data_IF_044411448355
#
_entry.id   IF_044411448355
#
_cell.length_a   1.000
_cell.length_b   1.000
_cell.length_c   1.000
_cell.angle_alpha   90.00
_cell.angle_beta   90.00
_cell.angle_gamma   90.00
#
_symmetry.space_group_name_H-M   'P 1'
#
loop_
_entity.id
_entity.type
_entity.pdbx_description
1 polymer ?
#
# COMPACT_ATOMS: atom_id res chain seq x y z
N UNK A 1 -8.63 37.12 11.91
CA UNK A 1 -7.58 36.23 11.25
C UNK A 1 -8.08 35.18 10.38
N UNK A 2 -7.58 35.43 9.09
CA UNK A 2 -7.96 34.81 8.26
C UNK A 2 -6.68 33.51 8.02
N UNK A 3 -7.47 32.25 8.15
CA UNK A 3 -6.75 31.10 7.86
C UNK A 3 -6.20 30.26 6.31
N UNK A 4 -5.24 29.61 6.22
CA UNK A 4 -5.29 28.92 4.97
C UNK A 4 -6.15 27.86 4.34
N UNK A 5 -6.63 27.69 3.58
CA UNK A 5 -7.41 26.49 2.91
C UNK A 5 -6.80 25.67 3.18
N UNK A 6 -7.80 24.91 4.02
CA UNK A 6 -8.08 23.42 4.67
C UNK A 6 -8.94 22.10 3.82
N UNK A 7 -8.45 20.97 3.75
CA UNK A 7 -9.01 20.01 2.84
C UNK A 7 -9.48 18.71 3.91
N UNK A 8 -10.66 18.68 3.86
CA UNK A 8 -10.75 17.12 4.53
C UNK A 8 -11.43 16.26 4.04
N UNK A 9 -12.05 14.88 3.81
CA UNK A 9 -12.46 14.28 3.61
C UNK A 9 -13.63 14.13 4.03
N UNK A 10 -15.15 14.29 3.34
CA UNK A 10 -16.16 14.10 3.52
C UNK A 10 -16.89 13.34 4.84
N UNK A 11 -16.46 12.00 4.47
CA UNK A 11 -16.56 11.01 5.20
C UNK A 11 -15.50 11.11 6.43
N UNK A 12 -14.63 11.39 6.70
CA UNK A 12 -14.08 11.63 7.98
C UNK A 12 -14.84 13.20 9.12
N UNK A 13 -15.24 13.77 8.44
CA UNK A 13 -16.04 15.07 8.91
C UNK A 13 -17.60 14.64 9.51
N UNK A 14 -18.09 13.59 8.05
CA UNK A 14 -19.74 13.71 8.39
C UNK A 14 -19.94 12.14 7.99
N UNK A 15 -19.70 11.72 7.74
CA UNK A 15 -19.62 9.82 7.02
C UNK A 15 -20.23 10.15 6.14
N UNK A 16 -19.88 11.42 4.97
CA UNK A 16 -20.38 11.91 4.08
C UNK A 16 -22.63 12.02 4.31
N UNK A 17 -22.78 12.41 5.36
CA UNK A 17 -24.27 12.82 5.33
C UNK A 17 -23.70 14.53 5.60
N UNK A 18 -24.41 15.24 4.99
CA UNK A 18 -24.24 16.68 4.50
C UNK A 18 -25.06 17.40 5.63
N UNK A 19 -25.99 16.77 6.46
CA UNK A 19 -27.05 17.13 7.77
C UNK A 19 -26.18 16.75 9.14
N UNK A 20 -25.03 15.92 9.09
CA UNK A 20 -24.49 15.72 10.53
C UNK A 20 -23.56 17.08 11.09
N UNK A 21 -24.27 17.33 12.33
CA UNK A 21 -23.69 18.46 13.29
C UNK A 21 -22.38 18.35 13.07
N UNK A 22 -21.70 19.09 12.76
CA UNK A 22 -20.32 19.62 13.03
C UNK A 22 -20.33 20.47 14.17
N UNK A 23 -18.91 20.70 14.88
CA UNK A 23 -18.91 21.29 15.71
C UNK A 23 -17.38 22.09 15.77
N UNK A 24 -17.61 23.35 15.34
CA UNK A 24 -16.38 24.32 15.30
C UNK A 24 -15.65 24.83 16.45
N UNK A 25 -14.79 24.70 16.95
CA UNK A 25 -14.25 25.15 18.20
C UNK A 25 -13.07 25.96 17.54
N UNK A 26 -12.78 27.51 18.17
CA UNK A 26 -11.95 28.51 17.89
C UNK A 26 -11.26 28.81 19.30
N UNK A 27 -9.84 28.35 19.34
CA UNK A 27 -8.82 28.47 20.18
C UNK A 27 -7.89 29.10 19.97
N UNK A 28 -7.83 29.96 21.86
CA UNK A 28 -6.89 31.07 21.79
C UNK A 28 -5.26 30.72 21.74
N UNK A 29 -4.46 30.90 21.22
CA UNK A 29 -3.31 30.26 20.84
C UNK A 29 -2.50 30.52 22.16
N UNK A 30 -1.90 29.88 22.74
CA UNK A 30 -0.67 29.46 23.89
C UNK A 30 0.42 29.23 23.78
N UNK A 31 1.86 30.06 24.18
CA UNK A 31 3.02 29.60 23.77
C UNK A 31 3.08 28.20 24.66
N UNK A 32 2.45 27.81 25.91
CA UNK A 32 2.67 27.07 26.64
C UNK A 32 1.89 25.73 26.24
N UNK A 33 0.94 25.64 24.77
CA UNK A 33 0.53 24.36 24.21
C UNK A 33 -0.46 24.04 24.93
N UNK A 34 -1.27 24.81 26.09
CA UNK A 34 -2.31 24.93 26.84
C UNK A 34 -3.16 25.82 26.35
N UNK A 35 -3.70 25.22 24.92
CA UNK A 35 -4.90 26.60 24.50
C UNK A 35 -5.95 26.26 25.08
N UNK A 36 -6.85 27.50 25.34
CA UNK A 36 -7.93 27.69 25.36
C UNK A 36 -8.95 28.28 24.64
N UNK A 37 -10.44 27.19 24.75
CA UNK A 37 -11.94 28.15 23.81
C UNK A 37 -12.03 29.64 23.95
N UNK A 38 -11.63 29.90 22.75
CA UNK A 38 -12.20 31.55 22.46
C UNK A 38 -13.87 31.74 22.39
N UNK A 39 -14.56 30.50 21.61
CA UNK A 39 -15.85 30.23 21.48
C UNK A 39 -15.67 28.61 20.21
N UNK A 40 -17.62 29.30 20.45
CA UNK A 40 -17.66 27.80 19.47
C UNK A 40 -18.93 28.57 18.32
N UNK A 41 -19.62 27.49 17.61
CA UNK A 41 -20.85 27.25 16.79
C UNK A 41 -21.01 25.35 16.24
N UNK A 42 -22.04 25.44 16.49
CA UNK A 42 -22.47 24.25 15.16
C UNK A 42 -23.39 24.61 14.45
N UNK A 43 -22.68 23.86 13.10
CA UNK A 43 -23.53 23.72 11.72
C UNK A 43 -23.64 22.49 11.09
N UNK A 44 -23.85 22.18 9.95
CA UNK A 44 -23.73 21.74 8.91
C UNK A 44 -23.12 21.81 7.83
N UNK A 45 -22.45 20.81 6.90
CA UNK A 45 -22.12 21.14 5.06
C UNK A 45 -22.97 21.55 4.60
N UNK A 46 -24.48 21.22 4.74
CA UNK A 46 -25.79 21.75 4.27
C UNK A 46 -25.72 23.53 4.44
N UNK A 47 -25.77 23.44 5.67
CA UNK A 47 -25.93 25.07 6.07
C UNK A 47 -25.30 26.13 5.55
N UNK A 48 -23.64 25.76 5.49
CA UNK A 48 -22.17 26.05 4.83
C UNK A 48 -22.70 26.20 3.74
N UNK A 49 -22.64 25.38 2.70
CA UNK A 49 -23.03 25.48 1.80
C UNK A 49 -24.17 26.31 0.74
N UNK A 50 -25.46 26.30 1.51
CA UNK A 50 -26.83 26.85 0.95
C UNK A 50 -27.26 27.66 1.57
N UNK A 51 -27.17 27.96 3.01
CA UNK A 51 -27.32 29.28 3.72
C UNK A 51 -26.60 30.19 4.51
N UNK A 52 -25.57 30.06 5.14
CA UNK A 52 -24.93 30.91 6.06
C UNK A 52 -23.11 30.58 5.52
N UNK A 53 -22.72 31.32 5.52
CA UNK A 53 -21.15 31.72 5.42
C UNK A 53 -20.96 32.48 6.71
N UNK A 54 -21.23 33.00 7.84
CA UNK A 54 -21.33 34.00 8.78
C UNK A 54 -22.02 32.94 9.92
N UNK A 55 -21.19 32.86 11.04
CA UNK A 55 -21.57 32.33 12.57
C UNK A 55 -21.27 32.86 13.52
N UNK A 56 -22.32 33.31 13.98
CA UNK A 56 -22.00 33.79 15.46
C UNK A 56 -21.05 32.82 16.72
N UNK A 57 -20.06 33.37 17.71
CA UNK A 57 -19.40 32.49 18.60
C UNK A 57 -20.31 32.34 19.56
N UNK A 58 -20.25 31.19 20.10
CA UNK A 58 -21.11 31.06 21.20
C UNK A 58 -19.63 31.33 22.46
N UNK A 59 -19.70 31.44 23.61
CA UNK A 59 -18.89 31.26 25.04
C UNK A 59 -19.24 29.30 25.05
N UNK A 60 -17.58 28.71 25.76
CA UNK A 60 -18.05 27.14 25.77
C UNK A 60 -18.48 26.78 27.01
N UNK A 61 -18.33 27.86 28.04
CA UNK A 61 -18.93 28.06 29.31
C UNK A 61 -20.56 28.21 30.05
N UNK A 62 -20.66 29.42 28.87
CA UNK A 62 -22.04 30.33 29.09
C UNK A 62 -23.44 29.92 28.23
N UNK A 63 -22.66 29.12 27.09
CA UNK A 63 -23.68 29.22 25.63
C UNK A 63 -23.93 30.03 25.36
N UNK A 64 -23.61 31.47 25.51
CA UNK A 64 -24.21 32.89 25.12
C UNK A 64 -23.37 32.82 24.04
N UNK A 65 -24.10 34.05 23.24
CA UNK A 65 -23.38 34.74 22.07
C UNK A 65 -22.37 35.22 22.60
N UNK A 66 -21.43 35.65 22.09
CA UNK A 66 -20.53 36.78 21.84
C UNK A 66 -20.28 38.08 21.33
N UNK A 67 -20.46 39.03 22.03
CA UNK A 67 -21.02 39.91 20.91
C UNK A 67 -19.89 40.74 19.84
N UNK A 68 -20.36 40.49 18.93
CA UNK A 68 -19.02 40.72 17.52
C UNK A 68 -18.64 39.83 17.21
N UNK A 69 -18.43 38.72 17.83
CA UNK A 69 -17.30 37.41 17.44
C UNK A 69 -18.29 36.84 16.59
N UNK A 70 -17.69 36.36 14.94
CA UNK A 70 -17.99 36.01 13.75
C UNK A 70 -16.84 35.09 13.27
N UNK A 71 -17.23 33.97 13.12
CA UNK A 71 -16.65 33.07 11.88
C UNK A 71 -17.14 33.05 10.50
N UNK A 72 -16.39 33.45 9.78
CA UNK A 72 -16.91 33.45 7.78
C UNK A 72 -15.65 32.24 7.39
N UNK A 73 -16.93 31.83 6.38
CA UNK A 73 -16.54 30.52 5.50
C UNK A 73 -16.26 31.28 4.13
N UNK A 74 -15.23 32.27 4.09
CA UNK A 74 -14.66 32.79 2.87
C UNK A 74 -14.55 32.16 0.98
N UNK A 75 -14.43 31.05 1.24
CA UNK A 75 -15.30 30.13 0.13
C UNK A 75 -14.89 28.36 0.99
N UNK A 76 -16.06 27.92 0.67
CA UNK A 76 -16.32 26.40 0.46
C UNK A 76 -16.71 25.84 -0.42
N UNK A 77 -16.19 24.73 -1.02
CA UNK A 77 -16.34 24.28 -1.94
C UNK A 77 -16.19 22.51 -1.82
N UNK A 78 -17.04 21.68 -2.71
CA UNK A 78 -16.93 20.16 -2.83
C UNK A 78 -16.43 19.93 -3.84
N UNK A 79 -15.00 19.49 -3.82
CA UNK A 79 -14.14 18.88 -4.92
C UNK A 79 -14.37 17.13 -4.97
N UNK A 80 -14.97 17.06 -6.08
CA UNK A 80 -14.96 15.32 -6.42
C UNK A 80 -13.58 14.81 -6.70
N UNK A 81 -12.93 13.69 -6.13
CA UNK A 81 -11.86 12.97 -5.97
C UNK A 81 -12.36 11.79 -6.93
N UNK A 82 -11.95 11.27 -7.66
CA UNK A 82 -11.53 10.02 -8.30
C UNK A 82 -11.23 9.18 -7.02
N UNK A 83 -12.34 8.07 -6.92
CA UNK A 83 -11.79 6.93 -6.36
C UNK A 83 -11.35 6.00 -6.61
N UNK A 84 -10.88 5.03 -6.43
CA UNK A 84 -10.15 3.53 -6.10
C UNK A 84 -11.06 3.16 -7.99
N UNK A 85 -12.90 2.70 -7.32
CA UNK A 85 -12.95 2.09 -8.44
C UNK A 85 -12.89 2.92 -9.86
N UNK A 86 -13.08 4.18 -9.70
CA UNK A 86 -12.79 5.72 -11.24
C UNK A 86 -11.74 4.47 -12.26
N UNK A 87 -10.67 4.29 -11.65
CA UNK A 87 -9.38 4.14 -12.01
C UNK A 87 -9.74 2.80 -12.45
N UNK A 88 -10.43 1.81 -12.15
CA UNK A 88 -10.38 0.67 -12.74
C UNK A 88 -11.84 0.38 -13.43
N UNK A 89 -13.09 1.07 -13.25
CA UNK A 89 -13.83 1.10 -14.43
C UNK A 89 -13.16 2.07 -15.77
N UNK A 90 -12.20 2.85 -15.87
CA UNK A 90 -11.52 3.72 -17.22
C UNK A 90 -10.24 2.34 -17.36
N UNK A 91 -10.18 1.33 -17.42
CA UNK A 91 -9.71 0.51 -17.79
C UNK A 91 -7.86 0.41 -17.23
N UNK A 92 -8.02 0.86 -16.24
CA UNK A 92 -6.78 0.68 -15.55
C UNK A 92 -6.67 -0.38 -14.68
N UNK A 93 -4.94 -0.86 -15.11
CA UNK A 93 -5.06 -2.48 -14.60
C UNK A 93 -3.90 -2.35 -13.64
N UNK A 94 -3.80 -3.14 -12.61
CA UNK A 94 -2.96 -4.08 -11.72
C UNK A 94 -2.04 -4.55 -11.42
N UNK A 95 -0.17 -4.26 -12.10
CA UNK A 95 0.19 -5.14 -12.52
C UNK A 95 0.56 -5.72 -11.13
N UNK A 96 0.85 -7.07 -10.99
CA UNK A 96 1.71 -7.52 -10.23
C UNK A 96 3.62 -8.03 -10.28
N UNK A 97 4.05 -7.72 -9.35
CA UNK A 97 5.81 -8.23 -10.03
C UNK A 97 6.24 -8.90 -8.59
N UNK A 98 6.96 -9.92 -8.82
CA UNK A 98 7.21 -10.94 -7.42
C UNK A 98 8.67 -10.95 -7.19
N UNK A 99 9.23 -10.70 -5.91
CA UNK A 99 10.53 -11.05 -5.55
C UNK A 99 10.99 -11.48 -3.83
N UNK A 100 11.60 -12.75 -4.63
CA UNK A 100 11.72 -13.60 -3.32
C UNK A 100 12.39 -14.03 -2.91
N UNK A 101 12.82 -13.82 -1.41
CA UNK A 101 14.05 -13.88 -0.81
C UNK A 101 14.91 -15.50 -0.57
N UNK A 102 16.05 -15.66 -1.41
CA UNK A 102 16.15 -17.12 -1.32
C UNK A 102 17.84 -17.71 -0.62
N UNK A 103 17.88 -16.57 0.37
CA UNK A 103 18.90 -16.23 1.53
C UNK A 103 19.64 -17.48 2.41
N UNK A 104 20.56 -17.54 3.25
CA UNK A 104 21.05 -18.89 3.75
C UNK A 104 20.22 -18.41 4.91
N UNK A 105 19.19 -17.63 5.53
CA UNK A 105 18.73 -16.92 7.03
C UNK A 105 17.57 -18.00 6.47
N UNK A 106 16.91 -18.15 5.23
CA UNK A 106 15.45 -19.35 5.46
C UNK A 106 16.05 -20.41 5.60
N UNK A 107 17.69 -20.98 5.81
CA UNK A 107 17.99 -22.38 5.98
C UNK A 107 17.71 -23.09 4.49
N UNK A 108 17.98 -24.20 4.94
CA UNK A 108 18.36 -25.21 3.80
C UNK A 108 16.58 -25.97 3.32
N UNK A 109 16.34 -26.04 2.14
CA UNK A 109 14.88 -25.73 2.13
C UNK A 109 14.07 -27.09 2.22
N UNK A 110 15.17 -28.44 2.63
CA UNK A 110 15.28 -30.06 2.35
C UNK A 110 14.83 -29.85 3.56
N UNK A 111 14.90 -28.86 4.63
CA UNK A 111 14.41 -29.23 6.46
C UNK A 111 13.31 -28.66 6.38
N UNK A 112 12.45 -29.39 7.07
CA UNK A 112 10.82 -29.45 7.90
C UNK A 112 10.73 -27.92 8.29
N UNK A 113 11.99 -27.29 9.15
CA UNK A 113 12.10 -25.69 9.70
C UNK A 113 12.10 -24.63 8.51
N UNK A 114 12.34 -25.00 7.49
CA UNK A 114 12.50 -23.93 6.61
C UNK A 114 11.87 -23.21 6.03
N UNK A 115 11.65 -21.92 6.11
CA UNK A 115 10.36 -21.33 5.37
C UNK A 115 10.04 -21.26 3.85
N UNK A 116 11.23 -22.45 3.03
CA UNK A 116 10.67 -23.10 1.88
C UNK A 116 10.28 -24.49 1.92
N UNK A 117 10.23 -24.88 3.07
CA UNK A 117 10.05 -26.50 2.65
C UNK A 117 8.69 -26.47 1.86
N UNK A 118 8.83 -27.38 0.47
CA UNK A 118 7.87 -27.82 0.20
C UNK A 118 7.22 -29.07 1.01
N UNK A 119 5.67 -28.83 1.16
CA UNK A 119 5.84 -30.12 1.77
C UNK A 119 4.86 -30.90 1.12
N UNK A 120 5.11 -32.32 1.07
CA UNK A 120 4.24 -33.43 0.34
C UNK A 120 3.15 -33.59 0.08
N UNK A 121 2.26 -33.05 1.38
CA UNK A 121 1.18 -33.65 1.85
C UNK A 121 0.12 -32.27 0.83
N UNK A 122 0.75 -31.46 0.24
CA UNK A 122 0.26 -30.23 -0.55
C UNK A 122 -0.11 -29.05 0.45
N UNK A 123 0.21 -29.11 2.16
CA UNK A 123 0.48 -28.02 2.67
C UNK A 123 0.87 -26.87 1.86
N UNK A 124 0.70 -25.26 2.36
CA UNK A 124 1.39 -24.73 1.49
C UNK A 124 2.79 -23.89 2.66
N UNK A 125 3.61 -23.97 2.32
CA UNK A 125 4.59 -23.07 2.83
C UNK A 125 4.45 -21.29 3.26
N UNK A 126 4.72 -20.83 3.59
CA UNK A 126 4.72 -19.33 4.32
C UNK A 126 4.95 -18.69 2.78
N UNK A 127 5.92 -18.48 2.51
CA UNK A 127 6.09 -18.06 0.63
C UNK A 127 4.74 -18.21 -0.20
N UNK A 128 4.59 -19.70 -0.14
CA UNK A 128 3.50 -20.31 -1.32
C UNK A 128 2.21 -19.52 -0.50
N UNK A 129 1.90 -19.88 0.58
CA UNK A 129 0.44 -19.20 1.06
C UNK A 129 0.55 -17.86 0.69
N UNK A 130 1.56 -16.99 0.78
CA UNK A 130 1.21 -15.15 0.83
C UNK A 130 1.23 -15.00 -1.14
N UNK A 131 2.38 -15.96 -1.78
CA UNK A 131 2.21 -16.04 -3.20
C UNK A 131 0.52 -16.35 -3.69
N UNK A 132 -0.16 -17.41 -2.95
CA UNK A 132 -1.44 -17.92 -3.50
C UNK A 132 -2.32 -16.79 -2.92
N UNK A 133 -2.45 -15.90 -1.35
CA UNK A 133 -3.71 -15.70 -0.86
C UNK A 133 -3.68 -13.91 -1.63
N UNK A 134 -2.27 -13.37 -1.05
CA UNK A 134 -2.47 -12.06 -2.45
C UNK A 134 -2.24 -11.87 -3.52
N UNK A 135 -1.58 -12.72 -3.96
CA UNK A 135 -1.73 -13.08 -5.86
C UNK A 135 -3.37 -13.26 -6.13
N UNK A 136 -3.75 -13.96 -5.29
CA UNK A 136 -5.27 -14.07 -6.01
C UNK A 136 -5.95 -12.88 -6.03
N UNK A 137 -6.06 -12.43 -5.12
CA UNK A 137 -6.65 -10.69 -5.15
C UNK A 137 -6.32 -9.67 -6.06
N UNK A 138 -4.74 -9.57 -5.92
CA UNK A 138 -4.29 -8.81 -6.76
C UNK A 138 -4.68 -9.03 -8.67
N UNK A 139 -4.33 -10.68 -9.21
CA UNK A 139 -4.50 -11.06 -10.14
C UNK A 139 -6.15 -10.84 -10.96
N UNK A 140 -6.58 -10.73 -9.96
CA UNK A 140 -7.98 -10.17 -10.06
C UNK A 140 -8.50 -8.70 -11.57
N UNK A 141 -7.62 -8.12 -11.06
CA UNK A 141 -7.30 -6.17 -11.66
C UNK A 141 -6.09 -6.53 -12.75
N UNK A 142 -4.97 -7.41 -12.35
CA UNK A 142 -4.45 -7.49 -13.96
C UNK A 142 -5.20 -8.07 -15.10
N UNK A 143 -5.03 -7.58 -16.20
CA UNK A 143 -5.46 -7.61 -17.38
C UNK A 143 -4.95 -8.78 -18.48
N UNK A 144 -3.87 -8.99 -18.37
CA UNK A 144 -2.96 -10.08 -18.76
C UNK A 144 -2.62 -11.33 -18.10
N UNK A 145 -2.70 -10.99 -17.07
CA UNK A 145 -2.07 -11.93 -16.11
C UNK A 145 -0.47 -12.80 -16.01
N UNK A 146 0.03 -11.80 -16.18
CA UNK A 146 1.37 -11.96 -16.46
C UNK A 146 2.33 -11.56 -15.05
N UNK A 147 2.80 -12.29 -14.55
CA UNK A 147 3.31 -11.88 -13.23
C UNK A 147 5.17 -11.99 -13.80
N UNK A 148 5.99 -10.61 -13.69
CA UNK A 148 7.30 -11.07 -13.21
C UNK A 148 7.93 -10.80 -12.10
N UNK A 149 8.57 -12.49 -12.13
CA UNK A 149 8.63 -13.04 -10.88
C UNK A 149 10.47 -13.15 -10.88
N UNK A 150 11.03 -12.74 -9.50
CA UNK A 150 12.22 -12.94 -9.75
C UNK A 150 12.51 -13.28 -8.22
N UNK A 151 13.79 -14.26 -7.92
CA UNK A 151 14.69 -14.37 -6.83
C UNK A 151 15.74 -13.47 -6.75
N UNK A 152 16.59 -13.67 -5.40
CA UNK A 152 17.33 -13.17 -4.99
C UNK A 152 18.06 -13.58 -3.91
N UNK A 153 19.14 -13.23 -3.80
CA UNK A 153 20.40 -13.82 -2.86
C UNK A 153 20.55 -15.47 -2.54
N UNK A 154 20.61 -15.95 -4.04
CA UNK A 154 20.96 -17.21 -4.33
C UNK A 154 22.07 -17.63 -5.36
N UNK A 155 23.03 -18.57 -5.30
CA UNK A 155 23.84 -19.22 -5.96
C UNK A 155 23.14 -20.00 -7.33
N UNK A 156 23.24 -19.36 -8.32
CA UNK A 156 22.53 -20.01 -9.49
C UNK A 156 23.73 -20.16 -10.48
N UNK A 157 23.72 -21.22 -10.80
CA UNK A 157 24.38 -22.04 -12.26
C UNK A 157 24.43 -21.01 -13.29
N UNK A 158 25.64 -20.56 -13.71
CA UNK A 158 25.66 -19.65 -14.59
C UNK A 158 25.71 -20.03 -15.89
N UNK A 159 25.40 -19.20 -17.24
CA UNK A 159 24.99 -19.53 -18.45
C UNK A 159 26.43 -19.48 -18.58
N UNK A 160 26.43 -20.83 -19.73
CA UNK A 160 27.63 -20.55 -20.40
C UNK A 160 28.02 -19.51 -21.33
N UNK A 161 29.41 -19.40 -21.23
CA UNK A 161 29.62 -18.26 -22.42
C UNK A 161 30.60 -18.49 -23.78
N UNK A 162 30.33 -18.00 -24.71
CA UNK A 162 31.31 -18.50 -25.88
C UNK A 162 32.47 -19.13 -25.78
N UNK A 163 33.39 -18.17 -24.54
CA UNK A 163 34.78 -18.42 -24.16
C UNK A 163 34.81 -19.16 -22.94
N UNK A 164 34.17 -19.78 -22.09
CA UNK A 164 33.88 -20.19 -20.84
C UNK A 164 33.95 -22.14 -20.79
N UNK A 165 34.84 -22.42 -20.77
CA UNK A 165 34.88 -23.79 -20.65
C UNK A 165 34.49 -24.28 -19.30
N UNK A 166 34.72 -23.49 -17.94
CA UNK A 166 35.46 -23.67 -16.87
C UNK A 166 33.81 -24.41 -16.39
N UNK A 167 34.19 -25.26 -15.32
CA UNK A 167 32.75 -26.58 -14.97
C UNK A 167 31.96 -25.62 -13.96
N UNK A 168 30.61 -25.22 -13.90
CA UNK A 168 29.53 -24.59 -14.06
C UNK A 168 29.73 -24.20 -12.48
N UNK A 169 30.47 -23.36 -12.36
CA UNK A 169 31.11 -22.44 -11.40
C UNK A 169 29.37 -21.45 -11.31
N UNK A 170 28.78 -21.59 -9.48
CA UNK A 170 27.69 -21.32 -9.19
C UNK A 170 27.98 -19.68 -8.54
N UNK A 171 27.40 -18.64 -9.19
CA UNK A 171 27.84 -17.22 -8.72
C UNK A 171 26.87 -16.90 -7.83
N UNK A 172 26.76 -15.28 -6.50
CA UNK A 172 25.82 -14.99 -6.00
C UNK A 172 24.82 -14.47 -7.15
N UNK A 173 23.91 -14.86 -7.36
CA UNK A 173 22.47 -13.67 -8.16
C UNK A 173 21.90 -13.41 -6.98
N UNK A 174 21.93 -11.63 -6.67
CA UNK A 174 20.82 -10.87 -6.56
C UNK A 174 19.59 -10.32 -7.04
N UNK A 175 19.56 -11.24 -8.36
CA UNK A 175 18.55 -10.43 -9.12
C UNK A 175 18.46 -11.69 -10.22
N UNK A 176 17.38 -12.49 -9.93
CA UNK A 176 17.35 -13.79 -11.73
C UNK A 176 15.80 -13.85 -11.60
N UNK A 177 15.51 -14.28 -12.64
CA UNK A 177 14.23 -14.81 -13.15
C UNK A 177 13.77 -16.47 -12.68
N UNK A 178 12.92 -16.13 -11.81
CA UNK A 178 12.76 -17.03 -11.48
C UNK A 178 11.89 -18.24 -11.98
N UNK A 179 10.92 -17.98 -13.19
CA UNK A 179 11.05 -18.94 -14.53
C UNK A 179 12.12 -19.19 -14.84
N UNK A 180 13.68 -18.89 -14.83
CA UNK A 180 14.63 -19.60 -15.47
C UNK A 180 14.90 -18.68 -16.97
N UNK A 181 13.50 -18.33 -17.52
CA UNK A 181 13.87 -17.89 -18.94
C UNK A 181 14.30 -16.43 -19.20
N UNK A 182 14.49 -15.72 -20.52
CA UNK A 182 14.78 -14.48 -20.84
C UNK A 182 13.47 -13.37 -20.18
N UNK A 183 12.44 -13.33 -20.31
CA UNK A 183 11.50 -12.80 -20.08
C UNK A 183 10.38 -13.75 -18.74
N UNK A 184 10.96 -12.65 -17.41
CA UNK A 184 10.23 -13.17 -16.08
C UNK A 184 9.24 -13.75 -16.12
N UNK A 185 8.10 -13.09 -16.51
CA UNK A 185 6.79 -13.55 -16.60
C UNK A 185 6.52 -14.98 -16.69
N UNK A 186 5.96 -15.10 -15.25
CA UNK A 186 4.81 -16.33 -15.26
C UNK A 186 3.35 -16.17 -15.59
N UNK A 187 2.87 -17.07 -15.99
CA UNK A 187 1.01 -17.27 -16.67
C UNK A 187 0.80 -17.57 -15.21
N UNK A 188 -0.08 -16.39 -14.72
CA UNK A 188 -0.75 -15.87 -13.57
C UNK A 188 -0.35 -16.50 -12.04
N UNK A 189 -1.29 -17.10 -10.99
CA UNK A 189 -0.17 -17.34 -9.49
C UNK A 189 -0.29 -19.03 -9.58
N UNK A 190 -0.32 -19.75 -10.82
CA UNK A 190 -0.14 -20.82 -10.80
C UNK A 190 0.81 -21.14 -11.73
N UNK A 191 1.29 -20.44 -12.55
CA UNK A 191 2.59 -20.78 -13.06
C UNK A 191 3.71 -19.72 -11.78
N UNK A 192 3.50 -19.38 -11.39
CA UNK A 192 4.45 -18.22 -10.35
C UNK A 192 4.47 -19.31 -9.38
N UNK A 193 3.32 -20.15 -8.55
CA UNK A 193 3.62 -21.25 -7.45
C UNK A 193 4.68 -22.36 -8.09
N UNK A 194 4.64 -22.61 -9.65
CA UNK A 194 5.02 -23.80 -10.14
C UNK A 194 6.31 -23.13 -10.27
N UNK A 195 6.97 -22.06 -10.68
CA UNK A 195 8.23 -21.21 -11.09
C UNK A 195 9.22 -21.44 -10.02
N UNK A 196 8.18 -20.81 -8.71
CA UNK A 196 9.30 -20.80 -6.93
C UNK A 196 9.43 -22.34 -6.95
N UNK A 197 8.53 -23.44 -7.06
CA UNK A 197 8.92 -24.98 -6.68
C UNK A 197 10.29 -24.90 -7.20
N UNK A 198 10.14 -24.97 -8.79
CA UNK A 198 11.26 -25.66 -9.47
C UNK A 198 12.26 -24.53 -9.24
N UNK A 199 12.47 -23.37 -8.74
CA UNK A 199 13.88 -22.75 -8.09
C UNK A 199 13.88 -23.19 -7.20
N UNK A 200 13.39 -23.46 -5.78
CA UNK A 200 13.87 -23.74 -4.72
C UNK A 200 14.06 -25.49 -4.94
N UNK A 201 14.13 -26.06 -6.11
CA UNK A 201 14.71 -27.51 -6.11
C UNK A 201 16.31 -27.21 -6.71
N UNK A 202 16.26 -25.90 -7.79
CA UNK A 202 17.32 -25.45 -8.79
C UNK A 202 18.27 -24.90 -7.81
N UNK A 203 18.31 -24.37 -6.73
CA UNK A 203 18.97 -22.59 -6.19
C UNK A 203 19.52 -23.50 -5.50
N UNK A 204 21.07 -22.78 -4.58
CA UNK A 204 21.55 -23.19 -3.40
C UNK A 204 21.23 -22.05 -2.66
N UNK A 205 20.72 -21.58 -1.70
CA UNK A 205 20.30 -20.72 -0.53
C UNK A 205 22.03 -19.43 -0.63
N UNK A 206 21.87 -18.61 -0.29
CA UNK A 206 23.30 -18.09 -0.02
C UNK A 206 23.21 -16.27 0.10
N UNK A 207 24.10 -15.69 0.22
CA UNK A 207 24.34 -14.42 0.26
C UNK A 207 23.52 -13.50 1.62
N UNK A 208 23.36 -12.15 1.88
CA UNK A 208 22.90 -11.49 2.30
C UNK A 208 21.76 -11.24 1.87
N UNK A 209 20.75 -10.46 2.56
CA UNK A 209 19.27 -10.23 2.01
C UNK A 209 19.80 -8.53 1.33
N UNK A 210 19.56 -8.63 0.19
CA UNK A 210 20.02 -7.61 -0.49
C UNK A 210 18.77 -7.34 -1.38
N UNK A 211 18.21 -5.99 -1.42
CA UNK A 211 17.51 -5.39 -1.88
C UNK A 211 17.25 -3.98 -3.26
N UNK A 212 18.51 -3.85 -3.72
CA UNK A 212 19.18 -3.34 -4.28
C UNK A 212 18.70 -3.70 -5.92
N UNK A 213 18.22 -2.59 -7.07
CA UNK A 213 17.65 -2.97 -8.23
C UNK A 213 18.48 -4.24 -8.73
N UNK A 214 17.48 -4.98 -9.61
CA UNK A 214 17.39 -5.18 -10.84
C UNK A 214 17.45 -4.08 -11.63
#
# INVERSE_FOLDING_TARGET
PRWNRQKFLALELTHEEIDNKLKFTILSHNSSGKHTPYGYFVTTLYEIEKERQVFHLRDVKTDEEIPEAKFIFEKFQYIERPCFYDFLSSQYSINLTVAIDFTISNLDPRREDSLHYINSDGTLNQYQSVMQTVGRILEAYDDDKKIPAYGFGALIPRKPTPNDDSPYEKETSHCFTLNGEEIADCEGIEGLLEAYKNTVERVKFFGETCFEPC
#
